data_IF_109537107997
#
_entry.id   IF_109537107997
#
_cell.length_a   1.000
_cell.length_b   1.000
_cell.length_c   1.000
_cell.angle_alpha   90.00
_cell.angle_beta   90.00
_cell.angle_gamma   90.00
#
_symmetry.space_group_name_H-M   'P 1'
#
loop_
_entity.id
_entity.type
_entity.pdbx_description
1 polymer ?
#
# COMPACT_ATOMS: atom_id res chain seq x y z
N UNK A 1 -28.53 5.71 20.74
CA UNK A 1 -27.92 5.40 21.84
C UNK A 1 -27.67 3.89 21.73
N UNK A 2 -26.66 3.31 21.16
CA UNK A 2 -26.46 1.79 21.22
C UNK A 2 -25.42 0.96 20.40
N UNK A 3 -24.53 1.14 21.24
CA UNK A 3 -23.00 -0.25 20.88
C UNK A 3 -23.25 -0.82 19.65
N UNK A 4 -22.10 -0.09 18.73
CA UNK A 4 -21.33 -1.44 17.82
C UNK A 4 -20.01 -0.93 18.11
N UNK A 5 -19.76 -1.67 19.30
CA UNK A 5 -18.14 -1.79 19.57
C UNK A 5 -18.32 -3.61 19.99
N UNK A 6 -18.21 -4.21 19.46
CA UNK A 6 -17.65 -5.61 19.38
C UNK A 6 -17.66 -6.24 18.13
N UNK A 7 -16.08 -6.66 17.70
CA UNK A 7 -16.15 -8.13 16.49
C UNK A 7 -15.06 -7.87 16.56
N UNK A 8 -13.30 -7.74 17.14
CA UNK A 8 -12.17 -7.84 16.52
C UNK A 8 -11.44 -8.44 17.38
N UNK A 9 -11.91 -9.72 18.36
CA UNK A 9 -11.20 -10.30 19.18
C UNK A 9 -11.17 -12.01 18.93
N UNK A 10 -10.64 -11.81 17.69
CA UNK A 10 -10.31 -13.71 17.82
C UNK A 10 -8.44 -13.11 18.75
N UNK A 11 -8.51 -14.85 19.13
CA UNK A 11 -7.29 -14.60 19.86
C UNK A 11 -6.10 -14.36 18.51
N UNK A 12 -5.03 -13.30 19.00
CA UNK A 12 -4.02 -12.74 17.86
C UNK A 12 -3.10 -13.70 18.26
N UNK A 13 -2.78 -15.12 17.02
CA UNK A 13 -2.04 -16.14 17.10
C UNK A 13 -1.07 -15.55 17.11
N UNK A 14 0.33 -15.29 18.45
CA UNK A 14 1.59 -14.69 18.07
C UNK A 14 2.04 -15.66 17.04
N UNK A 15 2.60 -14.85 15.80
CA UNK A 15 3.45 -15.18 14.70
C UNK A 15 4.81 -15.32 15.19
N UNK A 16 5.17 -16.53 15.49
CA UNK A 16 6.40 -17.25 15.83
C UNK A 16 7.18 -16.79 14.83
N UNK A 17 8.06 -15.91 14.67
CA UNK A 17 9.21 -15.58 14.07
C UNK A 17 10.46 -16.59 14.42
N UNK A 18 10.69 -17.71 13.92
CA UNK A 18 11.35 -18.46 14.07
C UNK A 18 12.72 -17.86 14.10
N UNK A 19 13.84 -18.01 15.09
CA UNK A 19 15.46 -17.55 14.73
C UNK A 19 16.00 -17.12 13.44
N UNK A 20 15.65 -18.22 12.60
CA UNK A 20 16.23 -18.09 10.94
C UNK A 20 15.82 -16.49 10.04
N UNK A 21 14.45 -16.29 11.01
CA UNK A 21 13.42 -15.57 10.30
C UNK A 21 14.87 -14.05 10.58
N UNK A 22 14.71 -14.27 12.39
CA UNK A 22 15.16 -12.76 12.68
C UNK A 22 17.15 -12.34 11.88
N UNK A 23 17.55 -13.23 11.59
CA UNK A 23 19.40 -13.19 11.22
C UNK A 23 19.21 -12.53 10.02
N UNK A 24 17.88 -12.54 9.25
CA UNK A 24 18.13 -11.95 8.41
C UNK A 24 18.31 -10.33 8.39
N UNK A 25 17.47 -10.39 9.16
CA UNK A 25 17.22 -8.16 10.30
C UNK A 25 18.86 -8.17 10.83
N UNK A 26 19.51 -8.85 10.82
CA UNK A 26 21.25 -7.98 11.52
C UNK A 26 21.73 -8.28 10.76
N UNK A 27 21.86 -6.87 10.40
CA UNK A 27 22.61 -5.95 9.81
C UNK A 27 22.99 -6.27 7.76
N UNK A 28 22.07 -6.86 7.17
CA UNK A 28 22.17 -7.00 5.97
C UNK A 28 21.53 -6.25 5.14
N UNK A 29 21.62 -5.70 4.14
CA UNK A 29 20.76 -5.33 2.58
C UNK A 29 19.43 -6.08 2.36
N UNK A 30 18.38 -5.28 2.95
CA UNK A 30 17.06 -6.24 2.63
C UNK A 30 16.36 -5.71 1.20
N UNK A 31 15.57 -7.16 0.55
CA UNK A 31 14.82 -6.34 -0.40
C UNK A 31 13.12 -6.26 -0.42
N UNK A 32 12.90 -4.59 -0.07
CA UNK A 32 11.84 -4.13 0.22
C UNK A 32 10.69 -3.86 -0.98
N UNK A 33 9.60 -4.70 -0.80
CA UNK A 33 8.81 -4.35 -1.79
C UNK A 33 7.85 -3.24 -1.05
N UNK A 34 7.60 -2.11 -1.50
CA UNK A 34 6.54 -1.12 -1.70
C UNK A 34 5.73 -1.10 -2.54
N UNK A 35 4.16 -1.37 -2.19
CA UNK A 35 2.87 -1.42 -2.83
C UNK A 35 2.37 -0.04 -2.96
N UNK A 36 1.82 0.80 -3.49
CA UNK A 36 1.73 2.12 -3.63
C UNK A 36 0.82 2.11 -4.68
N UNK A 37 -0.38 2.64 -4.55
CA UNK A 37 -1.28 2.86 -5.86
C UNK A 37 -0.73 4.33 -6.26
N UNK A 38 0.10 4.78 -5.75
CA UNK A 38 0.65 6.48 -6.09
C UNK A 38 2.08 6.18 -6.38
N UNK A 39 2.62 6.61 -7.77
CA UNK A 39 4.26 7.14 -7.29
C UNK A 39 4.25 8.02 -8.61
N UNK A 40 5.41 8.76 -8.61
CA UNK A 40 5.99 9.84 -9.71
C UNK A 40 5.53 9.06 -10.98
N UNK A 41 5.48 9.31 -12.21
CA UNK A 41 5.17 11.22 -12.65
C UNK A 41 4.10 11.65 -11.82
N UNK A 42 3.07 10.71 -11.45
CA UNK A 42 1.78 11.41 -10.89
C UNK A 42 2.14 11.49 -9.02
N UNK A 43 2.19 12.71 -9.47
CA UNK A 43 2.34 13.25 -7.90
C UNK A 43 0.91 13.04 -7.21
N UNK A 44 1.07 13.06 -5.98
CA UNK A 44 -0.38 13.14 -4.57
C UNK A 44 0.77 12.94 -3.61
N UNK A 45 0.21 13.57 -2.56
CA UNK A 45 0.62 13.22 -1.08
C UNK A 45 1.44 11.82 -0.42
N UNK A 46 0.88 11.05 -0.68
CA UNK A 46 1.13 9.23 -0.70
C UNK A 46 2.28 9.05 -1.75
N UNK A 47 2.38 9.58 -2.85
CA UNK A 47 3.43 9.64 -3.97
C UNK A 47 4.49 10.12 -3.70
N UNK A 48 4.40 11.16 -3.03
CA UNK A 48 6.00 11.55 -2.64
C UNK A 48 6.47 11.50 -1.59
N UNK A 49 5.66 10.34 -0.49
CA UNK A 49 6.03 9.77 1.06
C UNK A 49 6.79 8.67 0.22
N UNK A 50 6.24 7.92 -0.63
CA UNK A 50 6.58 6.89 -1.02
C UNK A 50 7.79 7.20 -1.91
N UNK A 51 7.81 8.21 -2.81
CA UNK A 51 9.29 8.60 -3.83
C UNK A 51 10.61 8.35 -2.52
N UNK A 52 10.25 9.83 -1.94
CA UNK A 52 11.43 10.25 -0.73
C UNK A 52 11.19 8.94 0.47
N UNK A 53 11.08 8.20 0.71
CA UNK A 53 11.02 7.14 1.52
C UNK A 53 12.02 5.81 0.99
N UNK A 54 11.22 5.58 -0.41
CA UNK A 54 12.25 4.48 -1.58
C UNK A 54 14.11 5.14 -1.61
N UNK A 55 13.90 6.36 -1.83
CA UNK A 55 14.92 6.89 -2.09
C UNK A 55 15.92 6.70 -0.87
N UNK A 56 15.82 7.04 0.62
CA UNK A 56 16.35 7.03 1.72
C UNK A 56 16.79 5.67 1.96
N UNK A 57 15.50 4.72 2.09
CA UNK A 57 16.31 3.14 2.21
C UNK A 57 16.80 2.51 0.87
N UNK A 58 16.88 2.74 -0.22
CA UNK A 58 18.15 2.38 -1.27
C UNK A 58 18.99 2.93 -0.52
N UNK A 59 19.38 4.41 -0.38
CA UNK A 59 20.47 5.04 0.09
C UNK A 59 21.16 4.55 1.34
N UNK A 60 20.32 3.36 2.59
CA UNK A 60 21.03 2.84 3.49
C UNK A 60 21.50 1.54 3.00
N UNK A 61 21.14 1.62 1.97
CA UNK A 61 21.78 0.04 1.11
C UNK A 61 20.74 -1.08 0.56
N UNK A 62 19.55 -0.86 1.11
CA UNK A 62 18.25 -1.65 0.61
C UNK A 62 18.04 -1.75 -0.63
N UNK A 63 17.97 -2.97 -1.14
CA UNK A 63 17.23 -3.01 -2.15
C UNK A 63 15.41 -2.81 -2.61
N UNK A 64 15.07 -2.06 -3.02
CA UNK A 64 13.70 -1.52 -2.95
C UNK A 64 13.29 -1.85 -3.95
N UNK A 65 11.92 -2.16 -4.54
CA UNK A 65 10.80 -2.61 -5.81
C UNK A 65 9.49 -2.34 -5.37
N UNK A 66 9.38 -0.68 -6.22
CA UNK A 66 7.86 -0.04 -6.15
C UNK A 66 7.14 -0.44 -7.03
N UNK A 67 5.88 -1.16 -6.43
CA UNK A 67 4.96 -1.61 -7.60
C UNK A 67 3.64 -0.90 -7.32
N UNK A 68 3.25 -0.31 -8.55
CA UNK A 68 2.70 0.73 -8.62
C UNK A 68 1.18 0.57 -9.67
N UNK A 69 0.45 1.61 -9.79
CA UNK A 69 -0.32 1.67 -11.14
C UNK A 69 0.45 1.78 -12.36
N UNK A 70 -0.05 2.05 -13.16
CA UNK A 70 0.53 2.52 -14.60
C UNK A 70 -0.02 3.63 -14.67
N UNK A 71 0.70 4.50 -14.92
CA UNK A 71 0.43 5.67 -15.51
C UNK A 71 0.76 6.32 -16.85
N UNK A 72 0.44 7.39 -17.36
CA UNK A 72 0.93 7.85 -18.42
C UNK A 72 2.25 8.86 -17.69
N UNK A 73 3.51 8.92 -19.18
CA UNK A 73 4.89 9.06 -18.56
C UNK A 73 5.38 7.84 -18.00
N UNK A 74 7.08 8.60 -17.83
CA UNK A 74 7.89 7.48 -17.23
C UNK A 74 8.22 7.96 -15.95
N UNK A 75 8.26 6.49 -14.86
CA UNK A 75 8.92 6.84 -13.35
C UNK A 75 9.90 7.52 -13.73
N UNK A 76 10.60 8.40 -12.68
CA UNK A 76 11.87 9.22 -12.62
C UNK A 76 12.76 8.15 -12.18
N UNK A 77 13.44 7.82 -12.93
CA UNK A 77 15.00 6.97 -12.34
C UNK A 77 15.59 6.95 -11.39
N UNK A 78 15.69 6.26 -10.30
CA UNK A 78 16.76 6.19 -8.75
C UNK A 78 17.14 4.89 -8.50
N UNK A 79 18.63 5.41 -8.70
CA UNK A 79 19.58 4.03 -8.15
C UNK A 79 18.84 3.48 -6.58
N UNK A 80 18.87 2.25 -7.25
CA UNK A 80 19.42 0.95 -6.36
C UNK A 80 17.02 0.85 -6.00
N UNK A 81 16.29 1.62 -6.95
CA UNK A 81 14.56 1.53 -6.44
C UNK A 81 14.52 0.94 -8.14
N UNK A 82 14.07 0.08 -8.49
CA UNK A 82 13.41 -1.08 -9.00
C UNK A 82 11.62 -0.31 -8.72
N UNK A 83 11.41 -0.35 -10.15
CA UNK A 83 9.63 0.51 -10.12
C UNK A 83 8.83 -0.35 -11.34
N UNK A 84 7.97 -1.08 -11.18
CA UNK A 84 6.83 -1.78 -11.60
C UNK A 84 5.91 -1.27 -11.46
N UNK A 85 5.17 -1.07 -12.67
CA UNK A 85 3.92 -0.60 -13.18
C UNK A 85 2.51 -1.50 -13.76
N UNK A 86 1.67 -2.11 -12.86
CA UNK A 86 0.42 -3.06 -12.90
C UNK A 86 -0.39 -2.68 -14.14
N UNK A 87 -1.54 -2.83 -14.61
CA UNK A 87 -2.38 -2.60 -14.83
C UNK A 87 -3.57 -2.22 -13.69
N UNK A 88 -4.77 -1.42 -14.00
CA UNK A 88 -6.03 -1.02 -13.09
C UNK A 88 -6.82 -0.75 -13.73
N UNK A 89 -8.33 -0.75 -13.40
CA UNK A 89 -9.56 -0.29 -14.34
C UNK A 89 -9.67 0.74 -13.89
N UNK A 90 -9.94 1.45 -14.60
CA UNK A 90 -10.33 3.12 -14.43
C UNK A 90 -12.00 3.19 -14.44
N UNK A 91 -12.77 2.20 -13.58
CA UNK A 91 -13.65 2.48 -13.12
C UNK A 91 -14.21 2.85 -11.57
N UNK A 92 -15.02 3.33 -11.23
CA UNK A 92 -14.92 3.88 -10.14
C UNK A 92 -15.67 2.20 -8.76
N UNK A 93 -14.95 2.23 -7.71
CA UNK A 93 -15.09 1.69 -7.01
C UNK A 93 -13.83 0.22 -7.39
N UNK A 94 -13.64 0.08 -8.74
CA UNK A 94 -12.93 -0.97 -8.46
C UNK A 94 -11.25 -1.15 -9.49
N UNK A 95 -11.23 0.61 -9.27
CA UNK A 95 -9.66 1.03 -9.53
C UNK A 95 -8.42 0.41 -8.33
N UNK A 96 -9.01 0.62 -7.18
CA UNK A 96 -8.34 -0.08 -5.95
C UNK A 96 -7.87 -1.63 -5.81
N UNK A 97 -9.10 -2.10 -6.32
CA UNK A 97 -9.50 -3.65 -6.15
C UNK A 97 -8.93 -4.37 -7.37
N UNK A 98 -8.90 -3.77 -9.13
CA UNK A 98 -8.02 -4.22 -9.59
C UNK A 98 -6.58 -3.56 -9.58
N UNK A 99 -6.11 -2.69 -9.44
CA UNK A 99 -4.72 -2.52 -8.81
C UNK A 99 -4.23 -3.59 -7.61
N UNK A 100 -4.60 -3.34 -6.69
CA UNK A 100 -4.20 -4.28 -5.42
C UNK A 100 -4.59 -5.83 -6.18
N UNK A 101 -5.37 -6.50 -6.68
CA UNK A 101 -5.46 -7.53 -7.49
C UNK A 101 -3.78 -7.91 -8.28
N UNK A 102 -3.86 -7.23 -8.95
CA UNK A 102 -2.61 -7.41 -9.88
C UNK A 102 -1.28 -6.75 -9.61
N UNK A 103 -1.08 -5.72 -7.84
CA UNK A 103 -0.04 -5.86 -7.65
C UNK A 103 0.28 -7.37 -6.61
N UNK A 104 -0.68 -7.53 -5.83
CA UNK A 104 -0.38 -8.91 -5.61
C UNK A 104 -0.20 -10.06 -6.05
N UNK A 105 -0.02 -9.74 -7.45
CA UNK A 105 0.00 -11.20 -8.26
C UNK A 105 1.34 -10.89 -9.29
N UNK A 106 1.86 -9.67 -9.40
CA UNK A 106 3.07 -8.93 -9.63
C UNK A 106 4.52 -9.31 -8.39
N UNK A 107 3.93 -9.23 -6.96
CA UNK A 107 4.44 -9.52 -5.81
C UNK A 107 5.31 -10.81 -5.95
N UNK A 108 3.76 -11.39 -6.03
CA UNK A 108 4.49 -13.13 -5.86
C UNK A 108 5.61 -13.76 -7.18
N UNK A 109 5.22 -12.89 -7.85
CA UNK A 109 6.35 -13.25 -9.38
C UNK A 109 7.64 -12.80 -8.90
N UNK A 110 7.34 -11.34 -8.44
CA UNK A 110 8.64 -10.84 -7.69
C UNK A 110 9.79 -12.12 -7.16
N UNK A 111 8.44 -11.89 -5.85
CA UNK A 111 8.81 -12.93 -4.56
C UNK A 111 9.81 -14.41 -5.49
N UNK A 112 9.04 -15.07 -6.43
CA UNK A 112 9.89 -16.01 -6.55
C UNK A 112 10.89 -16.37 -7.78
N UNK A 113 11.27 -15.02 -8.31
CA UNK A 113 12.33 -15.11 -9.16
C UNK A 113 13.78 -14.31 -7.89
N UNK A 114 12.88 -13.18 -7.22
CA UNK A 114 14.23 -12.37 -6.08
C UNK A 114 13.24 -12.56 -5.08
N UNK A 115 13.99 -13.27 -3.71
CA UNK A 115 12.84 -13.01 -2.61
C UNK A 115 12.82 -11.80 -1.96
N UNK A 116 11.81 -11.57 -1.30
CA UNK A 116 11.55 -10.29 -0.76
C UNK A 116 11.34 -10.41 0.57
N UNK A 117 11.94 -9.28 1.38
CA UNK A 117 11.97 -9.66 2.89
C UNK A 117 10.82 -9.16 3.77
N UNK A 118 10.61 -7.78 2.88
CA UNK A 118 9.62 -7.26 3.40
C UNK A 118 8.48 -6.44 2.99
N UNK A 119 7.04 -6.47 3.09
CA UNK A 119 6.34 -5.83 2.04
C UNK A 119 5.51 -4.61 2.59
N UNK A 120 6.07 -3.56 2.34
CA UNK A 120 5.62 -2.19 2.89
C UNK A 120 4.18 -1.96 2.24
N UNK A 121 3.09 -1.65 2.41
CA UNK A 121 2.03 -1.45 1.85
C UNK A 121 1.19 -0.14 2.39
N UNK A 122 1.31 0.68 0.94
CA UNK A 122 0.91 1.96 1.30
C UNK A 122 -0.95 2.20 0.89
N UNK A 123 -1.53 1.75 2.03
CA UNK A 123 -3.22 1.31 2.16
C UNK A 123 -3.39 3.41 2.04
N UNK A 124 -4.72 3.42 1.44
CA UNK A 124 -5.98 2.36 1.41
C UNK A 124 -6.10 1.92 0.00
N UNK A 125 -4.87 2.49 -0.97
CA UNK A 125 -4.96 2.40 -2.50
C UNK A 125 -4.42 0.90 -2.87
N UNK A 126 -4.01 -0.11 -2.48
CA UNK A 126 -4.54 -1.27 -2.94
C UNK A 126 -5.36 -2.38 -1.71
N UNK A 127 -6.84 -2.12 -2.15
CA UNK A 127 -7.73 -3.22 -1.66
C UNK A 127 -7.26 -4.33 -2.02
N UNK A 128 -6.77 -4.88 -1.05
CA UNK A 128 -7.09 -6.56 -0.64
C UNK A 128 -7.75 -7.13 0.62
N UNK A 129 -8.73 -7.95 0.17
CA UNK A 129 -9.27 -9.06 1.10
C UNK A 129 -8.55 -9.25 2.49
N UNK A 130 -8.95 -9.73 3.13
CA UNK A 130 -8.51 -10.66 4.58
C UNK A 130 -7.68 -11.64 4.14
N UNK A 131 -8.06 -12.45 3.18
CA UNK A 131 -7.48 -13.56 2.55
C UNK A 131 -6.28 -13.28 1.60
N UNK A 132 -5.88 -12.04 1.00
CA UNK A 132 -5.13 -11.79 0.05
C UNK A 132 -4.15 -11.24 0.86
N UNK A 133 -4.19 -10.32 1.88
CA UNK A 133 -2.93 -10.06 3.29
C UNK A 133 -2.48 -11.44 3.79
N UNK A 134 -3.36 -12.47 3.93
CA UNK A 134 -2.78 -13.41 4.63
C UNK A 134 -2.39 -14.17 4.15
N UNK A 135 -2.52 -14.41 2.64
CA UNK A 135 -1.76 -14.71 1.72
C UNK A 135 -0.32 -14.33 1.70
N UNK A 136 -0.53 -13.04 1.24
CA UNK A 136 0.81 -11.91 1.28
C UNK A 136 1.74 -12.64 2.79
N UNK A 137 1.04 -12.35 3.74
CA UNK A 137 2.00 -12.45 4.97
C UNK A 137 2.83 -13.80 5.36
N UNK A 138 1.75 -15.14 4.57
CA UNK A 138 2.20 -16.16 5.32
C UNK A 138 3.49 -17.06 3.66
N UNK A 139 3.09 -16.65 2.29
CA UNK A 139 3.31 -17.08 1.74
C UNK A 139 4.68 -16.08 0.72
N UNK A 140 5.14 -14.46 1.59
CA UNK A 140 5.55 -13.85 0.73
C UNK A 140 6.60 -13.39 1.36
N UNK A 141 5.82 -12.62 2.33
CA UNK A 141 6.99 -11.70 3.35
C UNK A 141 6.15 -10.53 4.09
N UNK A 142 6.75 -10.91 5.87
CA UNK A 142 6.28 -10.08 6.76
C UNK A 142 5.27 -8.08 6.12
N UNK A 143 4.17 -8.27 6.55
CA UNK A 143 3.34 -6.96 5.86
C UNK A 143 3.75 -5.61 6.89
N UNK A 144 4.35 -4.51 6.54
CA UNK A 144 4.39 -3.31 7.32
C UNK A 144 3.03 -2.76 6.29
N UNK A 145 1.84 -1.38 6.91
CA UNK A 145 1.39 -1.14 6.58
C UNK A 145 1.21 0.18 7.05
N UNK A 146 1.74 1.52 5.86
CA UNK A 146 1.41 2.98 6.41
C UNK A 146 -0.01 3.34 5.84
N UNK A 147 -0.55 3.61 6.82
CA UNK A 147 -2.03 4.23 6.38
C UNK A 147 -1.95 6.49 6.46
N UNK A 148 -1.94 6.75 5.33
CA UNK A 148 -2.22 7.30 4.71
C UNK A 148 -3.45 8.94 4.96
N UNK A 149 -4.39 8.23 5.93
CA UNK A 149 -5.85 8.77 5.94
C UNK A 149 -6.64 7.19 6.08
N UNK A 150 -7.99 7.37 6.35
CA UNK A 150 -9.00 6.87 5.97
C UNK A 150 -10.24 7.05 5.46
N UNK A 151 -11.05 6.36 4.88
CA UNK A 151 -12.41 6.76 4.05
C UNK A 151 -12.74 7.30 4.93
N UNK A 152 -13.25 7.27 6.54
CA UNK A 152 -14.08 7.65 6.75
C UNK A 152 -13.59 9.25 7.18
N UNK A 153 -12.14 9.49 8.08
CA UNK A 153 -11.29 11.01 8.08
C UNK A 153 -11.18 11.97 7.13
N UNK A 154 -11.47 10.77 5.70
CA UNK A 154 -11.77 11.55 4.47
C UNK A 154 -13.11 12.64 4.37
N UNK A 155 -14.22 11.40 4.75
CA UNK A 155 -15.56 12.14 4.70
C UNK A 155 -15.88 13.07 5.90
N UNK A 156 -15.70 13.16 7.46
CA UNK A 156 -15.29 13.46 8.09
C UNK A 156 -14.80 15.06 7.83
N UNK A 157 -13.41 15.27 7.38
CA UNK A 157 -12.88 16.19 6.88
C UNK A 157 -13.58 17.36 6.16
N UNK A 158 -14.33 16.28 5.01
CA UNK A 158 -15.00 17.41 3.92
C UNK A 158 -16.41 17.50 4.64
N UNK A 159 -17.06 16.80 5.00
CA UNK A 159 -18.13 17.11 6.01
C UNK A 159 -17.75 18.73 7.12
N UNK A 160 -17.07 18.57 7.50
CA UNK A 160 -15.90 19.47 8.58
C UNK A 160 -15.69 20.73 7.28
N UNK A 161 -15.21 20.54 6.14
CA UNK A 161 -14.93 21.55 5.47
C UNK A 161 -16.09 22.36 4.75
N UNK A 162 -17.18 21.62 4.62
CA UNK A 162 -18.35 21.75 4.07
C UNK A 162 -19.18 23.03 5.30
N UNK A 163 -19.30 22.85 6.21
CA UNK A 163 -19.47 23.58 7.52
C UNK A 163 -19.05 25.47 7.41
N UNK A 164 -17.18 25.08 7.24
CA UNK A 164 -16.57 26.35 6.84
C UNK A 164 -16.78 26.95 5.39
N UNK A 165 -18.12 26.85 4.77
CA UNK A 165 -18.64 27.41 3.16
C UNK A 165 -17.58 26.58 1.91
N UNK A 166 -16.60 25.54 2.30
CA UNK A 166 -15.51 25.62 1.35
C UNK A 166 -16.35 24.34 0.22
N UNK A 167 -16.13 23.97 -0.82
CA UNK A 167 -17.04 23.35 -1.59
C UNK A 167 -16.90 21.93 -2.02
N UNK A 168 -17.67 21.44 -0.84
CA UNK A 168 -17.36 20.04 -0.79
C UNK A 168 -17.84 19.48 -2.29
N UNK A 169 -16.82 18.58 -2.63
CA UNK A 169 -16.56 18.36 -4.30
C UNK A 169 -17.28 16.77 -4.29
N UNK A 170 -18.52 16.65 -3.99
CA UNK A 170 -19.44 15.72 -4.24
C UNK A 170 -19.10 15.02 -5.28
N UNK A 171 -18.71 15.16 -6.14
CA UNK A 171 -19.11 14.92 -7.69
C UNK A 171 -18.22 13.55 -7.82
N UNK A 172 -17.64 13.50 -7.27
CA UNK A 172 -16.79 12.15 -6.99
C UNK A 172 -17.58 10.88 -6.84
N UNK A 173 -17.61 9.59 -7.79
CA UNK A 173 -18.21 8.71 -7.54
C UNK A 173 -18.04 7.66 -6.05
N UNK A 174 -16.58 8.04 -5.64
CA UNK A 174 -15.81 7.49 -4.43
C UNK A 174 -16.07 7.95 -3.03
N UNK A 175 -16.69 9.50 -2.76
CA UNK A 175 -17.41 10.34 -2.33
C UNK A 175 -18.89 9.84 -1.95
N UNK A 176 -19.79 9.21 -2.40
CA UNK A 176 -20.68 8.82 -2.79
C UNK A 176 -20.93 7.32 -1.66
N UNK A 177 -20.03 6.40 -2.60
CA UNK A 177 -19.53 5.35 -1.57
C UNK A 177 -19.40 5.04 -0.68
N UNK A 178 -19.07 6.34 -0.26
CA UNK A 178 -18.27 6.38 1.40
C UNK A 178 -19.47 6.74 2.50
N UNK A 179 -20.28 7.06 1.59
CA UNK A 179 -21.40 7.51 2.87
C UNK A 179 -22.53 6.23 2.76
#
# INVERSE_FOLDING_TARGET
MGLFLNHCRGPATPVLFNNASLDRFTGGAMHIAMISGEYPPRWGGMGSTVFHLSSKLAAMGNRITVITRSSKGTPPHMEGVRIIQVPWLKIPLEFTRSYGKAALKELARLHADEPVDIVHLHCPMASWSSKQFERCRREIAPVVSSMHGTWLGERDGLTLAASFGEPAVWSNPNDIAIR
#
